data_IF_980808640366
#
_entry.id   IF_980808640366
#
_cell.length_a   1.000
_cell.length_b   1.000
_cell.length_c   1.000
_cell.angle_alpha   90.00
_cell.angle_beta   90.00
_cell.angle_gamma   90.00
#
_symmetry.space_group_name_H-M   'P 1'
#
loop_
_entity.id
_entity.type
_entity.pdbx_description
1 polymer ?
#
# COMPACT_ATOMS: atom_id res chain seq x y z
N UNK A 1 -18.83 -25.17 -29.17
CA UNK A 1 -18.54 -24.06 -29.79
C UNK A 1 -17.70 -23.37 -28.69
N UNK A 2 -16.32 -23.33 -29.23
CA UNK A 2 -14.92 -23.27 -28.60
C UNK A 2 -14.83 -21.32 -28.91
N UNK A 3 -14.73 -20.77 -28.06
CA UNK A 3 -14.48 -19.39 -27.98
C UNK A 3 -13.03 -19.03 -28.49
N UNK A 4 -11.86 -18.91 -28.98
CA UNK A 4 -10.76 -18.87 -29.46
C UNK A 4 -10.52 -17.77 -28.30
N UNK A 5 -10.56 -17.56 -27.38
CA UNK A 5 -9.34 -16.47 -26.21
C UNK A 5 -8.89 -16.10 -27.67
N UNK A 6 -8.55 -14.36 -27.19
CA UNK A 6 -7.73 -13.61 -28.15
C UNK A 6 -6.76 -13.34 -27.93
N UNK A 7 -5.56 -13.55 -28.06
CA UNK A 7 -4.26 -13.63 -27.86
C UNK A 7 -3.81 -12.25 -26.57
N UNK A 8 -4.76 -11.13 -26.62
CA UNK A 8 -4.41 -9.81 -25.74
C UNK A 8 -5.15 -10.19 -24.75
N UNK A 9 -6.11 -10.67 -24.11
CA UNK A 9 -7.37 -10.65 -23.27
C UNK A 9 -6.55 -11.28 -22.32
N UNK A 10 -6.60 -10.29 -21.17
CA UNK A 10 -5.92 -11.15 -19.54
C UNK A 10 -7.31 -11.21 -19.03
N UNK A 11 -7.54 -12.17 -18.62
CA UNK A 11 -8.80 -12.52 -17.39
C UNK A 11 -8.25 -12.24 -16.18
N UNK A 12 -8.97 -10.79 -15.82
CA UNK A 12 -8.88 -10.29 -14.70
C UNK A 12 -9.96 -10.86 -13.84
N UNK A 13 -9.55 -11.72 -13.11
CA UNK A 13 -10.20 -12.46 -11.71
C UNK A 13 -11.27 -11.50 -10.82
N UNK A 14 -12.15 -11.74 -11.00
CA UNK A 14 -13.29 -11.50 -9.91
C UNK A 14 -12.88 -10.74 -8.98
N UNK A 15 -12.42 -9.52 -8.26
CA UNK A 15 -11.72 -9.59 -7.14
C UNK A 15 -12.76 -9.98 -5.72
N UNK A 16 -12.46 -10.79 -5.12
CA UNK A 16 -13.63 -11.00 -3.81
C UNK A 16 -13.44 -10.25 -2.60
N UNK A 17 -13.56 -9.19 -2.39
CA UNK A 17 -13.94 -8.25 -1.29
C UNK A 17 -14.50 -9.05 -0.28
N UNK A 18 -14.13 -9.27 0.55
CA UNK A 18 -15.31 -9.45 2.00
C UNK A 18 -14.96 -8.40 2.85
N UNK A 19 -15.92 -7.77 2.66
CA UNK A 19 -16.37 -6.66 3.53
C UNK A 19 -16.29 -6.85 4.95
N UNK A 20 -16.44 -7.77 5.29
CA UNK A 20 -16.82 -8.13 7.13
C UNK A 20 -15.07 -8.09 7.31
N UNK A 21 -14.23 -8.61 6.60
CA UNK A 21 -12.68 -8.92 7.16
C UNK A 21 -11.91 -7.42 7.10
N UNK A 22 -12.23 -6.43 6.76
CA UNK A 22 -12.08 -4.92 7.78
C UNK A 22 -11.47 -5.52 9.24
N UNK A 23 -10.88 -5.98 9.85
CA UNK A 23 -10.43 -5.93 11.34
C UNK A 23 -10.21 -4.79 11.44
N UNK A 24 -10.37 -4.76 12.59
CA UNK A 24 -10.57 -3.33 12.84
C UNK A 24 -9.43 -3.40 14.09
N UNK A 25 -8.12 -2.49 13.62
CA UNK A 25 -7.74 -1.87 14.19
C UNK A 25 -5.98 -1.63 14.45
N UNK A 26 -5.38 -3.11 14.61
CA UNK A 26 -3.93 -3.18 14.88
C UNK A 26 -3.41 -4.70 14.20
N UNK A 27 -2.26 -4.31 13.10
CA UNK A 27 -2.00 -4.95 12.08
C UNK A 27 -0.22 -5.35 13.50
N UNK A 28 -0.21 -6.83 13.45
CA UNK A 28 0.58 -7.56 13.40
C UNK A 28 1.58 -7.77 12.22
N UNK A 29 3.17 -6.44 12.77
CA UNK A 29 4.00 -6.71 11.61
C UNK A 29 4.81 -8.17 11.56
N UNK A 30 4.63 -8.74 11.83
CA UNK A 30 4.50 -10.69 12.01
C UNK A 30 3.51 -11.16 10.55
N UNK A 31 2.60 -10.51 10.45
CA UNK A 31 1.24 -10.63 9.72
C UNK A 31 1.71 -9.87 8.26
N UNK A 32 2.57 -9.15 8.02
CA UNK A 32 2.61 -8.31 7.27
C UNK A 32 3.27 -9.28 6.17
N UNK A 33 3.28 -9.86 5.25
CA UNK A 33 4.44 -10.60 3.99
C UNK A 33 5.27 -9.67 3.46
N UNK A 34 6.60 -10.23 3.58
CA UNK A 34 7.72 -9.35 3.51
C UNK A 34 7.49 -8.68 2.09
N UNK A 35 6.99 -9.15 1.10
CA UNK A 35 6.75 -7.74 -0.60
C UNK A 35 6.20 -6.99 0.43
N UNK A 36 5.29 -6.56 0.47
CA UNK A 36 4.27 -5.80 1.29
C UNK A 36 4.96 -5.14 2.20
N UNK A 37 5.66 -5.42 3.04
CA UNK A 37 6.64 -4.99 4.01
C UNK A 37 7.76 -4.24 3.15
N UNK A 38 8.42 -4.96 2.15
CA UNK A 38 9.01 -4.13 1.59
C UNK A 38 8.79 -3.22 0.67
N UNK A 39 8.45 -2.96 -0.02
CA UNK A 39 6.97 -1.64 -0.66
C UNK A 39 6.86 -0.54 0.41
N UNK A 40 6.11 -0.82 1.50
CA UNK A 40 6.07 0.10 2.34
C UNK A 40 6.59 0.74 2.80
N UNK A 41 7.82 0.02 3.23
CA UNK A 41 9.45 0.50 4.00
C UNK A 41 9.66 1.11 2.32
N UNK A 42 9.72 0.87 1.27
CA UNK A 42 10.38 2.00 -0.10
C UNK A 42 9.40 3.10 0.35
N UNK A 43 8.39 3.37 0.42
CA UNK A 43 7.36 4.17 0.21
C UNK A 43 7.97 5.37 1.32
N UNK A 44 8.96 5.42 2.21
CA UNK A 44 9.21 5.84 3.22
C UNK A 44 10.57 6.27 3.01
N UNK A 45 11.19 5.63 1.96
CA UNK A 45 12.94 5.81 1.47
C UNK A 45 13.42 7.24 0.53
N UNK A 46 14.43 7.63 0.19
CA UNK A 46 15.34 8.50 -0.61
C UNK A 46 14.32 8.04 -1.82
N UNK A 47 14.20 7.04 -2.28
CA UNK A 47 13.50 6.54 -3.22
C UNK A 47 12.73 5.23 -3.79
N UNK A 48 11.83 5.87 -3.57
CA UNK A 48 10.40 5.62 -3.08
C UNK A 48 9.93 4.70 -4.66
N UNK A 49 9.48 3.35 -4.77
CA UNK A 49 8.98 2.75 -6.14
C UNK A 49 7.59 3.76 -6.98
N UNK A 50 8.63 4.05 -7.94
CA UNK A 50 8.00 4.82 -8.95
C UNK A 50 6.93 3.59 -10.40
N UNK A 51 6.79 2.68 -9.89
CA UNK A 51 5.62 1.72 -10.31
C UNK A 51 4.42 2.04 -9.45
N UNK A 52 3.35 2.75 -10.47
CA UNK A 52 2.15 2.35 -9.20
C UNK A 52 1.49 1.42 -9.29
N UNK A 53 1.41 0.35 -10.01
CA UNK A 53 0.81 -0.98 -9.60
C UNK A 53 1.60 -1.43 -8.72
N UNK A 54 2.86 -1.39 -8.29
CA UNK A 54 3.16 -1.65 -7.06
C UNK A 54 3.18 -1.49 -6.25
N UNK A 55 3.10 -0.04 -6.14
CA UNK A 55 2.28 0.97 -4.70
C UNK A 55 1.32 0.44 -4.58
N UNK A 56 -0.21 0.33 -5.39
CA UNK A 56 -1.41 -0.24 -5.30
C UNK A 56 -1.43 -1.43 -4.81
N UNK A 57 -0.18 -2.49 -5.32
CA UNK A 57 -0.16 -3.83 -4.09
C UNK A 57 -0.06 -3.32 -2.48
N UNK A 58 0.35 -2.95 -2.08
CA UNK A 58 0.76 -2.00 -0.84
C UNK A 58 -0.93 -1.97 -0.36
N UNK A 59 -0.54 -0.78 -1.30
CA UNK A 59 -2.23 -0.11 -0.63
C UNK A 59 -3.72 -1.01 -0.63
N UNK A 60 -3.93 -1.69 -1.32
CA UNK A 60 -4.74 -2.93 -1.51
C UNK A 60 -4.31 -3.60 -0.37
N UNK A 61 -2.95 -4.14 0.35
CA UNK A 61 -2.93 -5.02 1.59
C UNK A 61 -3.43 -3.69 3.01
N UNK A 62 -3.17 -3.01 2.82
CA UNK A 62 -3.55 -2.19 4.03
C UNK A 62 -4.78 -1.43 4.75
N UNK A 63 -5.50 -1.40 3.36
CA UNK A 63 -6.93 -1.36 3.07
C UNK A 63 -8.15 -2.50 3.34
N UNK A 64 -7.41 -4.00 3.07
CA UNK A 64 -7.78 -5.38 3.99
C UNK A 64 -7.88 -5.46 4.89
N UNK A 65 -6.02 -5.10 5.63
CA UNK A 65 -5.98 -5.54 6.69
C UNK A 65 -5.53 -4.45 7.54
N UNK A 66 -5.65 -3.29 7.41
CA UNK A 66 -5.02 -2.52 8.44
C UNK A 66 -6.35 -1.65 8.53
N UNK A 67 -6.40 -0.49 9.05
CA UNK A 67 -7.75 0.60 9.05
C UNK A 67 -8.60 0.86 8.09
N UNK A 68 -8.71 0.32 7.00
CA UNK A 68 -9.03 0.61 5.41
C UNK A 68 -8.95 1.69 5.11
N UNK A 69 -10.36 2.78 4.66
CA UNK A 69 -9.05 3.66 4.00
C UNK A 69 -8.93 4.76 4.89
N UNK A 70 -8.80 4.72 6.32
CA UNK A 70 -8.14 5.73 7.08
C UNK A 70 -6.99 4.94 7.66
N UNK A 71 -6.26 3.93 6.85
CA UNK A 71 -5.06 3.46 7.39
C UNK A 71 -4.04 4.28 6.90
N UNK A 72 -2.96 4.67 7.24
CA UNK A 72 -1.53 5.73 6.86
C UNK A 72 -1.30 5.30 6.05
N UNK A 73 -0.59 4.07 5.96
CA UNK A 73 0.11 3.04 5.18
C UNK A 73 -1.00 3.03 3.47
N UNK A 74 -2.32 3.13 3.72
CA UNK A 74 -3.07 3.06 2.73
C UNK A 74 -3.32 4.37 2.15
N UNK A 75 -3.40 5.28 2.98
CA UNK A 75 -3.46 7.00 2.23
C UNK A 75 -2.24 7.38 2.18
N UNK A 76 -1.04 6.82 2.52
CA UNK A 76 0.00 6.93 1.87
C UNK A 76 0.57 6.66 0.16
N UNK A 77 0.04 5.07 0.30
CA UNK A 77 -0.01 4.68 -1.04
C UNK A 77 -0.61 5.68 -2.55
N UNK A 78 -1.76 5.91 -1.56
CA UNK A 78 -3.08 6.10 -2.67
C UNK A 78 -2.58 7.97 -3.14
N UNK A 79 -1.91 8.27 -1.91
CA UNK A 79 -1.30 9.98 -2.20
C UNK A 79 -0.12 9.59 -3.02
N UNK A 80 1.19 8.68 -2.81
CA UNK A 80 1.78 8.66 -3.61
C UNK A 80 1.21 7.93 -4.96
N UNK A 81 0.72 7.35 -5.40
CA UNK A 81 0.21 7.54 -6.57
C UNK A 81 -0.52 8.52 -7.13
N UNK A 82 -1.79 9.17 -6.46
CA UNK A 82 -1.65 10.46 -6.97
C UNK A 82 -0.44 11.29 -7.74
N UNK A 83 0.42 11.82 -6.62
CA UNK A 83 1.69 12.13 -7.24
C UNK A 83 2.14 11.50 -8.50
N UNK A 84 2.51 10.37 -8.70
CA UNK A 84 3.22 9.84 -9.77
C UNK A 84 2.22 9.79 -11.25
N UNK A 85 0.85 9.72 -11.06
CA UNK A 85 -0.03 9.89 -12.05
C UNK A 85 -0.07 11.33 -12.38
N UNK A 86 -0.19 12.19 -11.54
CA UNK A 86 -0.50 13.35 -12.00
C UNK A 86 1.07 14.93 -11.58
N UNK A 87 1.99 14.24 -11.86
CA UNK A 87 3.20 15.02 -10.75
C UNK A 87 2.97 16.56 -10.08
N UNK A 88 2.24 15.97 -9.10
CA UNK A 88 1.51 17.06 -8.47
C UNK A 88 2.20 16.77 -6.93
N UNK A 89 2.81 17.73 -5.78
CA UNK A 89 3.79 17.65 -5.05
C UNK A 89 2.78 16.70 -4.23
N UNK A 90 3.26 15.96 -3.73
CA UNK A 90 2.67 14.87 -2.16
C UNK A 90 2.37 15.68 -1.39
N UNK A 91 1.62 15.40 -0.14
CA UNK A 91 0.98 15.65 0.92
C UNK A 91 2.28 15.41 2.16
N UNK A 92 2.81 16.58 2.74
CA UNK A 92 4.13 16.10 3.57
C UNK A 92 3.04 15.97 5.01
N UNK A 93 2.07 16.31 5.30
CA UNK A 93 1.62 15.94 6.49
C UNK A 93 0.99 14.61 6.62
N UNK A 94 0.52 13.89 5.01
CA UNK A 94 -0.06 12.40 5.22
C UNK A 94 1.35 11.38 5.24
N UNK A 95 2.51 12.04 4.75
CA UNK A 95 3.61 11.57 4.55
C UNK A 95 4.62 11.35 6.67
N UNK A 96 4.13 12.37 7.29
CA UNK A 96 4.63 12.36 8.46
C UNK A 96 3.66 11.50 9.22
N UNK A 97 2.20 11.62 9.23
CA UNK A 97 1.55 10.68 9.65
C UNK A 97 2.08 9.25 9.35
N UNK A 98 2.23 8.83 8.31
CA UNK A 98 2.41 7.00 7.72
C UNK A 98 4.78 7.40 8.03
N UNK A 99 4.62 7.85 8.32
CA UNK A 99 6.39 7.58 8.88
C UNK A 99 6.20 7.16 10.64
N UNK A 100 5.09 7.96 11.15
CA UNK A 100 4.39 7.68 12.62
C UNK A 100 3.99 6.52 12.59
N UNK A 101 3.00 6.02 11.56
CA UNK A 101 2.14 4.94 11.99
C UNK A 101 3.32 3.43 11.51
N UNK A 102 4.45 3.88 10.64
CA UNK A 102 5.20 2.52 10.62
C UNK A 102 5.98 2.58 11.78
N UNK A 103 6.61 3.61 12.33
CA UNK A 103 7.20 3.01 13.88
C UNK A 103 6.26 2.28 15.06
N UNK A 104 5.00 3.12 14.77
CA UNK A 104 3.72 2.59 15.58
C UNK A 104 3.89 0.99 15.52
N UNK A 105 3.41 0.61 14.29
CA UNK A 105 3.45 -0.70 13.58
C UNK A 105 4.83 -1.68 13.81
N UNK A 106 5.95 -1.02 14.23
CA UNK A 106 6.95 -1.81 15.23
C UNK A 106 7.90 -2.23 13.42
N UNK A 107 7.82 -1.27 12.26
CA UNK A 107 8.75 -1.20 11.52
C UNK A 107 9.83 -0.93 11.26
N UNK A 108 10.36 0.09 12.29
CA UNK A 108 11.48 0.69 13.13
C UNK A 108 11.18 1.02 13.94
N UNK A 109 12.48 1.25 14.56
CA UNK A 109 12.37 2.05 16.49
C UNK A 109 11.96 3.06 16.05
N UNK A 110 12.83 4.06 15.06
CA UNK A 110 12.53 5.62 15.25
C UNK A 110 12.29 5.89 13.57
N UNK A 111 12.05 6.80 13.19
CA UNK A 111 11.60 7.29 12.15
C UNK A 111 12.57 7.59 10.81
N UNK A 112 14.33 7.83 11.86
CA UNK A 112 14.90 8.31 10.92
C UNK A 112 15.57 7.01 10.06
N UNK A 113 15.48 5.94 10.53
CA UNK A 113 15.76 4.34 10.45
C UNK A 113 14.95 4.41 9.18
N UNK A 114 13.96 4.85 8.52
CA UNK A 114 12.79 4.56 7.56
C UNK A 114 13.31 4.98 6.50
N UNK A 115 14.21 6.52 6.59
CA UNK A 115 14.51 6.99 5.59
C UNK A 115 16.04 5.96 4.67
#
# INVERSE_FOLDING_TARGET
MSQQQRPNDVSIDDIPVDVSNTQSGEVDPAEVPEEIRSITRGLASEQPPTNPLVVLKAARWWYIHGKGGTDPAFQWAIEWVRHLATDTPSDVDQFDAFLEYLVTVGFADEKVALR
#
